data_IF_579301635410
#
_entry.id   IF_579301635410
#
_cell.length_a   1.000
_cell.length_b   1.000
_cell.length_c   1.000
_cell.angle_alpha   90.00
_cell.angle_beta   90.00
_cell.angle_gamma   90.00
#
_symmetry.space_group_name_H-M   'P 1'
#
loop_
_entity.id
_entity.type
_entity.pdbx_description
1 polymer ?
#
# COMPACT_ATOMS: atom_id res chain seq x y z
N UNK A 1 26.68 -7.47 10.02
CA UNK A 1 26.44 -5.91 10.33
C UNK A 1 25.07 -5.69 9.44
N UNK A 2 23.64 -5.46 9.80
CA UNK A 2 22.86 -5.18 8.87
C UNK A 2 22.49 -3.87 8.58
N UNK A 3 22.81 -3.42 7.44
CA UNK A 3 23.11 -1.95 7.19
C UNK A 3 21.24 -1.66 7.35
N UNK A 4 21.07 -0.55 8.11
CA UNK A 4 19.99 0.15 8.57
C UNK A 4 19.59 0.97 7.58
N UNK A 5 18.51 0.62 6.42
CA UNK A 5 18.21 1.90 5.09
C UNK A 5 17.77 2.80 5.91
N UNK A 6 18.31 4.15 5.91
CA UNK A 6 17.28 5.04 5.80
C UNK A 6 16.16 5.58 4.85
N UNK A 7 14.78 5.48 5.49
CA UNK A 7 13.95 6.49 4.32
C UNK A 7 14.11 7.88 4.05
N UNK A 8 13.94 7.90 2.65
CA UNK A 8 14.55 8.75 1.63
C UNK A 8 13.30 9.81 1.34
N UNK A 9 12.79 10.50 0.31
CA UNK A 9 11.82 11.00 -0.33
C UNK A 9 11.42 10.23 -1.82
N UNK A 10 10.35 9.61 -1.88
CA UNK A 10 9.96 8.75 -2.91
C UNK A 10 10.03 7.49 -1.90
N UNK A 11 10.45 7.22 -1.17
CA UNK A 11 10.53 6.11 -0.59
C UNK A 11 8.59 5.36 -0.81
N UNK A 12 8.22 4.33 -0.96
CA UNK A 12 7.57 3.78 -0.15
C UNK A 12 6.91 2.84 0.30
N UNK A 13 5.94 2.79 1.39
CA UNK A 13 6.29 2.26 2.65
C UNK A 13 4.31 1.80 2.60
N UNK A 14 3.96 0.64 2.99
CA UNK A 14 2.71 -0.15 2.84
C UNK A 14 2.51 0.13 4.24
N UNK A 15 0.61 0.02 4.52
CA UNK A 15 0.79 -0.27 5.68
C UNK A 15 -0.12 -1.70 6.07
N UNK A 16 0.30 -2.64 6.97
CA UNK A 16 -0.15 -4.02 6.71
C UNK A 16 -0.93 -4.27 7.98
N UNK A 17 -2.31 -4.77 7.78
CA UNK A 17 -3.56 -5.19 9.02
C UNK A 17 -3.52 -6.63 8.89
N UNK A 18 -3.27 -7.42 10.29
CA UNK A 18 -3.42 -9.00 9.86
C UNK A 18 -2.62 -9.53 9.15
N UNK A 19 -1.13 -9.11 8.60
CA UNK A 19 -0.75 -9.58 7.43
C UNK A 19 -1.14 -9.23 6.31
N UNK A 20 -1.37 -8.55 5.60
CA UNK A 20 -2.79 -7.64 4.44
C UNK A 20 -2.17 -6.43 4.21
N UNK A 21 -1.82 -6.19 3.07
CA UNK A 21 -1.90 -4.92 3.07
C UNK A 21 -2.91 -4.09 3.01
N UNK A 22 -3.25 -3.05 2.90
CA UNK A 22 -4.31 -1.81 3.43
C UNK A 22 -4.19 -0.33 2.23
N UNK A 23 -2.76 0.18 2.79
CA UNK A 23 -2.61 1.60 2.17
C UNK A 23 -1.20 1.34 1.64
N UNK A 24 -0.91 2.52 0.69
CA UNK A 24 0.40 2.98 0.28
C UNK A 24 1.10 4.18 0.75
N UNK A 25 1.57 4.67 1.64
CA UNK A 25 2.43 5.64 2.01
C UNK A 25 3.78 6.46 0.96
N UNK A 26 3.63 7.55 0.22
CA UNK A 26 4.81 7.97 -0.45
C UNK A 26 5.55 9.00 0.68
N UNK A 27 6.73 8.46 0.79
CA UNK A 27 7.43 9.50 1.39
C UNK A 27 7.76 11.31 0.23
N UNK A 28 7.39 12.48 1.07
CA UNK A 28 7.03 13.64 0.53
C UNK A 28 8.14 14.62 0.72
N UNK A 29 8.86 14.42 1.99
CA UNK A 29 9.22 14.86 3.06
C UNK A 29 10.35 14.10 4.33
N UNK A 30 11.29 14.50 4.01
CA UNK A 30 12.40 14.05 5.13
C UNK A 30 12.95 15.35 5.88
N UNK A 31 13.35 14.47 7.67
CA UNK A 31 13.86 15.41 8.19
C UNK A 31 15.04 14.97 8.88
N UNK A 32 16.00 15.31 9.83
CA UNK A 32 17.05 14.80 10.69
C UNK A 32 16.28 13.35 10.89
N UNK A 33 15.50 13.20 11.64
CA UNK A 33 15.10 12.20 12.84
C UNK A 33 13.83 11.69 12.14
N UNK A 34 12.66 12.24 10.88
CA UNK A 34 11.82 11.75 10.86
C UNK A 34 11.43 12.19 8.86
N UNK A 35 10.68 10.46 8.29
CA UNK A 35 10.43 10.84 6.95
C UNK A 35 8.61 11.03 7.17
N UNK A 36 8.08 11.58 6.02
CA UNK A 36 6.71 12.04 6.51
C UNK A 36 6.04 11.88 4.96
N UNK A 37 4.84 11.44 4.86
CA UNK A 37 3.92 11.28 3.83
C UNK A 37 2.20 11.79 4.25
N UNK A 38 2.23 12.97 3.68
CA UNK A 38 0.17 13.22 3.68
C UNK A 38 0.15 13.48 5.13
N UNK A 39 0.80 14.05 5.88
CA UNK A 39 0.28 13.89 7.78
C UNK A 39 0.98 12.64 8.42
N UNK A 40 1.10 11.70 7.96
CA UNK A 40 1.85 10.52 8.82
C UNK A 40 3.36 11.29 8.72
N UNK A 41 4.09 10.32 10.19
CA UNK A 41 5.23 10.67 10.31
C UNK A 41 5.62 9.41 10.81
N UNK A 42 7.27 8.84 9.99
CA UNK A 42 7.93 7.70 10.21
C UNK A 42 9.14 7.93 11.20
N UNK A 43 9.36 7.36 12.11
CA UNK A 43 11.19 7.24 11.89
C UNK A 43 12.34 7.36 10.99
N UNK A 44 13.69 7.73 10.87
CA UNK A 44 14.08 7.67 9.50
C UNK A 44 14.66 6.14 9.28
N UNK A 45 15.18 6.01 10.08
CA UNK A 45 16.24 5.16 10.77
C UNK A 45 15.37 3.36 10.71
N UNK A 46 14.83 3.12 10.34
CA UNK A 46 13.77 1.97 10.22
C UNK A 46 13.97 0.65 10.57
N UNK A 47 13.97 0.23 11.81
CA UNK A 47 13.75 -0.87 12.17
C UNK A 47 12.27 -1.33 12.76
N UNK A 48 11.24 -1.98 11.93
CA UNK A 48 9.99 -2.57 12.15
C UNK A 48 9.03 -2.33 13.39
N UNK A 49 9.51 -1.14 14.22
CA UNK A 49 8.24 -1.07 14.83
C UNK A 49 7.91 0.72 14.99
N UNK A 50 6.77 1.31 15.03
CA UNK A 50 5.94 2.22 15.24
C UNK A 50 5.76 2.74 17.19
N UNK A 51 6.51 3.82 17.13
CA UNK A 51 5.74 4.47 18.48
C UNK A 51 5.07 5.30 18.38
N UNK A 52 3.59 5.01 18.47
CA UNK A 52 2.38 6.20 18.57
C UNK A 52 2.44 6.95 19.62
N UNK A 53 2.83 7.88 20.01
CA UNK A 53 2.76 9.04 20.76
C UNK A 53 1.33 9.26 21.42
N UNK A 54 1.87 8.55 22.70
CA UNK A 54 -0.12 8.52 23.47
C UNK A 54 -0.77 7.18 23.12
N UNK A 55 -0.89 6.36 24.05
CA UNK A 55 -1.71 5.58 24.41
C UNK A 55 -2.70 4.56 23.26
N UNK A 56 -2.16 4.44 22.16
CA UNK A 56 -3.26 3.85 20.96
C UNK A 56 -2.32 3.22 20.71
N UNK A 57 -2.14 1.62 20.15
CA UNK A 57 -1.42 0.32 19.78
C UNK A 57 -2.17 0.39 18.16
N UNK A 58 -1.97 1.22 17.09
CA UNK A 58 -2.18 1.31 15.74
C UNK A 58 -2.16 -0.28 15.64
N UNK A 59 -2.93 -0.58 15.18
CA UNK A 59 -2.52 -2.47 14.42
C UNK A 59 -2.23 -2.20 13.35
N UNK A 60 -2.07 -1.77 12.94
CA UNK A 60 -0.96 -1.32 11.54
C UNK A 60 0.68 -1.58 11.71
N UNK A 61 1.20 -2.58 10.74
CA UNK A 61 2.26 -2.53 10.51
C UNK A 61 2.79 -2.07 9.74
N UNK A 62 4.25 -1.19 9.61
CA UNK A 62 4.32 -0.83 8.37
C UNK A 62 5.56 -1.44 7.49
N UNK A 63 5.79 -1.28 6.35
CA UNK A 63 7.00 -1.80 5.37
C UNK A 63 7.30 -1.41 4.43
N UNK A 64 8.80 -0.98 4.12
CA UNK A 64 9.16 -0.81 2.93
C UNK A 64 8.52 -1.64 2.02
N UNK A 65 8.24 -0.71 0.51
CA UNK A 65 8.15 -1.37 -0.94
C UNK A 65 9.04 -2.96 -0.89
N UNK A 66 8.48 -3.68 -1.55
CA UNK A 66 9.04 -5.37 -2.04
C UNK A 66 8.09 -5.67 -3.34
N UNK A 67 8.61 -6.47 -3.97
CA UNK A 67 8.17 -6.90 -5.03
C UNK A 67 6.67 -7.41 -5.11
N UNK A 68 6.71 -8.25 -3.64
CA UNK A 68 5.61 -8.60 -3.30
C UNK A 68 4.32 -8.02 -2.67
N UNK A 69 4.98 -6.86 -2.02
CA UNK A 69 3.75 -6.01 -1.91
C UNK A 69 3.30 -4.89 -2.88
N UNK A 70 4.10 -4.60 -3.47
CA UNK A 70 3.72 -3.85 -4.68
C UNK A 70 2.46 -4.54 -5.28
N UNK A 71 2.80 -5.78 -5.70
CA UNK A 71 1.83 -6.70 -6.03
C UNK A 71 0.70 -6.63 -5.56
N UNK A 72 0.73 -7.17 -4.28
CA UNK A 72 -1.03 -7.03 -3.05
C UNK A 72 -1.75 -6.17 -3.33
N UNK A 73 -0.63 -4.50 -3.01
CA UNK A 73 -1.41 -3.78 -3.60
C UNK A 73 -2.31 -3.39 -4.44
N UNK A 74 -1.44 -3.82 -5.31
CA UNK A 74 -1.99 -3.61 -7.05
C UNK A 74 -3.25 -4.51 -7.35
N UNK A 75 -3.22 -5.29 -6.57
CA UNK A 75 -4.45 -6.50 -6.85
C UNK A 75 -5.45 -5.78 -5.61
N UNK A 76 -5.21 -5.12 -4.54
CA UNK A 76 -6.30 -4.38 -4.03
C UNK A 76 -7.02 -3.14 -4.66
N UNK A 77 -5.96 -2.22 -5.21
CA UNK A 77 -6.32 -1.59 -6.18
C UNK A 77 -7.57 -1.83 -7.19
N UNK A 78 -6.74 -2.72 -7.89
CA UNK A 78 -7.61 -3.48 -8.77
C UNK A 78 -8.80 -3.80 -8.86
N UNK A 79 -8.71 -4.65 -7.73
CA UNK A 79 -10.22 -5.06 -7.26
C UNK A 79 -11.38 -3.91 -6.37
N UNK A 80 -10.41 -3.04 -5.81
CA UNK A 80 -11.80 -1.94 -5.31
C UNK A 80 -11.97 -1.34 -6.34
N UNK A 81 -11.41 -1.19 -7.60
CA UNK A 81 -12.18 -0.38 -9.11
C UNK A 81 -13.12 -1.24 -9.46
N UNK A 82 -12.85 -2.64 -9.64
CA UNK A 82 -13.50 -2.98 -9.98
C UNK A 82 -14.92 -2.98 -9.53
N UNK A 83 -15.02 -3.37 -8.55
CA UNK A 83 -15.98 -2.96 -7.13
C UNK A 83 -16.48 -1.80 -7.30
N UNK A 84 -16.57 -0.79 -7.93
CA UNK A 84 -16.67 0.79 -7.91
C UNK A 84 -17.30 0.82 -9.16
N UNK A 85 -17.11 -0.21 -10.03
CA UNK A 85 -16.65 0.51 -11.72
C UNK A 85 -18.49 0.03 -11.57
N UNK A 86 -19.31 1.15 -12.39
CA UNK A 86 -20.84 0.80 -12.78
C UNK A 86 -20.39 0.10 -13.99
N UNK A 87 -21.11 -1.29 -14.01
CA UNK A 87 -20.94 -2.02 -15.34
C UNK A 87 -22.34 -1.77 -16.29
N UNK A 88 -23.23 -0.90 -15.78
CA UNK A 88 -24.24 -0.78 -16.44
C UNK A 88 -24.08 0.11 -17.65
N UNK A 89 -23.18 0.94 -18.08
CA UNK A 89 -22.18 1.71 -19.09
C UNK A 89 -21.52 1.39 -19.92
N UNK A 90 -21.19 -0.33 -19.98
CA UNK A 90 -20.89 -1.09 -20.83
C UNK A 90 -21.42 -1.34 -21.98
N UNK A 91 -21.18 -1.49 -23.28
CA UNK A 91 -21.49 -2.28 -24.04
C UNK A 91 -21.62 -3.76 -23.86
N UNK A 92 -22.73 -4.49 -23.64
CA UNK A 92 -23.05 -5.99 -23.99
C UNK A 92 -21.69 -6.92 -24.99
N UNK A 93 -20.79 -6.36 -25.64
CA UNK A 93 -19.84 -6.54 -25.89
C UNK A 93 -18.55 -6.38 -24.89
N UNK A 94 -18.32 -5.48 -24.47
CA UNK A 94 -17.17 -5.12 -23.52
C UNK A 94 -17.18 -5.99 -22.11
N UNK A 95 -18.42 -5.93 -21.60
CA UNK A 95 -19.52 -6.84 -20.52
C UNK A 95 -18.54 -8.44 -21.04
N UNK A 96 -18.94 -9.03 -22.04
CA UNK A 96 -18.44 -10.42 -22.47
C UNK A 96 -17.13 -10.87 -22.87
N UNK A 97 -16.67 -9.33 -23.48
CA UNK A 97 -15.05 -9.45 -22.89
C UNK A 97 -14.32 -9.58 -21.91
N UNK A 98 -14.94 -8.74 -20.89
CA UNK A 98 -14.54 -8.85 -19.40
C UNK A 98 -14.70 -10.22 -18.83
N UNK A 99 -15.97 -10.83 -19.08
CA UNK A 99 -16.16 -11.55 -18.41
C UNK A 99 -15.54 -13.42 -18.97
N UNK A 100 -14.94 -13.39 -20.20
CA UNK A 100 -14.16 -14.25 -20.77
C UNK A 100 -12.64 -14.14 -20.49
N UNK A 101 -12.40 -12.86 -20.14
CA UNK A 101 -10.94 -12.80 -19.36
C UNK A 101 -10.98 -12.78 -17.90
N UNK A 102 -12.21 -13.20 -17.01
CA UNK A 102 -12.23 -13.11 -15.87
C UNK A 102 -12.21 -14.92 -15.98
N UNK A 103 -12.86 -15.71 -16.56
CA UNK A 103 -12.99 -17.05 -16.77
C UNK A 103 -12.19 -17.96 -17.62
N UNK A 104 -11.52 -17.64 -18.43
CA UNK A 104 -10.17 -18.02 -19.31
C UNK A 104 -8.69 -17.97 -17.86
N UNK A 105 -8.85 -17.58 -16.96
CA UNK A 105 -7.25 -17.42 -15.98
C UNK A 105 -7.78 -17.75 -14.27
N UNK A 106 -8.94 -18.81 -14.46
CA UNK A 106 -9.19 -19.76 -13.33
C UNK A 106 -8.77 -20.97 -13.64
#
# INVERSE_FOLDING_TARGET
MSQTKLLEVGDKVYSTYLGKVRDLHIIDRVTKTLAISGGMRFRRDYDFRIYESGEHFSTCDYKIETPELAKEYFLLQFSRKLAKTDFSKFSEEKMTAIMNLIENNQ
#
